data_IF_896516305599
#
_entry.id   IF_896516305599
#
_cell.length_a   1.000
_cell.length_b   1.000
_cell.length_c   1.000
_cell.angle_alpha   90.00
_cell.angle_beta   90.00
_cell.angle_gamma   90.00
#
_symmetry.space_group_name_H-M   'P 1'
#
loop_
_entity.id
_entity.type
_entity.pdbx_description
1 polymer ?
#
# COMPACT_ATOMS: atom_id res chain seq x y z
N UNK A 1 77.85 -11.95 3.52
CA UNK A 1 76.30 -11.47 4.73
C UNK A 1 75.59 -12.67 3.64
N UNK A 2 75.37 -13.46 4.06
CA UNK A 2 74.34 -14.82 3.46
C UNK A 2 73.31 -14.83 3.39
N UNK A 3 72.72 -14.69 2.23
CA UNK A 3 71.52 -13.92 1.85
C UNK A 3 70.33 -15.54 1.78
N UNK A 4 69.49 -15.83 2.59
CA UNK A 4 68.92 -16.89 2.21
C UNK A 4 67.29 -16.69 1.92
N UNK A 5 67.02 -17.44 0.66
CA UNK A 5 65.70 -16.54 0.16
C UNK A 5 64.84 -18.15 -0.31
N UNK A 6 63.67 -18.21 0.31
CA UNK A 6 62.72 -19.13 0.13
C UNK A 6 61.92 -18.76 -0.92
N UNK A 7 62.19 -20.03 -2.16
CA UNK A 7 61.34 -19.46 -3.42
C UNK A 7 59.82 -20.04 -3.32
N UNK A 8 58.35 -18.81 -3.03
CA UNK A 8 57.41 -19.23 -2.43
C UNK A 8 56.88 -18.92 -3.58
N UNK A 9 55.63 -19.84 -4.37
CA UNK A 9 54.81 -20.07 -5.32
C UNK A 9 53.19 -19.22 -4.63
N UNK A 10 53.48 -18.01 -5.26
CA UNK A 10 52.25 -16.93 -4.91
C UNK A 10 50.90 -17.17 -5.73
N UNK A 11 49.75 -17.34 -5.40
CA UNK A 11 48.75 -16.87 -6.24
C UNK A 11 48.33 -15.63 -6.51
N UNK A 12 47.95 -14.85 -7.44
CA UNK A 12 47.55 -13.26 -7.39
C UNK A 12 45.72 -13.70 -7.21
N UNK A 13 45.26 -13.33 -6.14
CA UNK A 13 43.98 -13.13 -6.24
C UNK A 13 43.17 -11.89 -5.95
N UNK A 14 41.85 -11.60 -6.33
CA UNK A 14 41.24 -10.38 -5.90
C UNK A 14 41.64 -9.98 -4.60
N UNK A 15 41.51 -8.53 -4.42
CA UNK A 15 41.69 -8.05 -3.03
C UNK A 15 39.87 -7.94 -2.60
N UNK A 16 39.43 -7.48 -3.40
CA UNK A 16 37.37 -7.91 -2.67
C UNK A 16 36.61 -8.66 -4.16
N UNK A 17 36.11 -9.58 -3.44
CA UNK A 17 34.93 -10.42 -4.41
C UNK A 17 33.74 -10.44 -3.97
N UNK A 18 32.96 -10.13 -5.07
CA UNK A 18 31.16 -9.89 -4.67
C UNK A 18 30.98 -11.11 -5.22
N UNK A 19 29.94 -11.65 -4.52
CA UNK A 19 29.18 -13.17 -5.03
C UNK A 19 28.17 -11.93 -5.91
N UNK A 20 27.72 -13.12 -6.59
CA UNK A 20 26.39 -12.88 -7.80
C UNK A 20 25.53 -14.08 -7.85
N UNK A 21 24.54 -13.55 -6.64
CA UNK A 21 23.46 -15.14 -6.23
C UNK A 21 22.41 -15.02 -6.43
N UNK A 22 21.25 -15.34 -7.18
CA UNK A 22 19.82 -15.64 -8.21
C UNK A 22 19.07 -15.07 -6.10
N UNK A 23 18.59 -13.93 -6.37
CA UNK A 23 17.48 -13.62 -4.85
C UNK A 23 16.19 -14.13 -5.01
N UNK A 24 15.72 -14.82 -6.32
CA UNK A 24 14.23 -14.92 -6.72
C UNK A 24 14.95 -16.01 -8.09
N UNK A 25 13.95 -17.48 -7.51
CA UNK A 25 14.26 -18.59 -8.61
C UNK A 25 13.65 -18.19 -9.77
N UNK A 26 14.16 -18.90 -11.44
CA UNK A 26 13.93 -18.92 -12.23
C UNK A 26 14.20 -19.61 -13.55
N UNK A 27 13.52 -19.82 -14.57
CA UNK A 27 14.36 -19.76 -16.10
C UNK A 27 15.19 -18.40 -16.52
N UNK A 28 16.12 -18.75 -17.13
CA UNK A 28 17.26 -17.79 -18.25
C UNK A 28 16.80 -17.79 -19.13
N UNK A 29 16.17 -16.54 -19.40
CA UNK A 29 15.39 -15.93 -20.35
C UNK A 29 16.25 -15.38 -21.76
N UNK A 30 17.37 -14.76 -21.13
CA UNK A 30 18.62 -13.83 -22.28
C UNK A 30 19.54 -13.42 -21.14
N UNK A 31 20.79 -14.14 -21.90
CA UNK A 31 22.23 -13.49 -20.88
C UNK A 31 22.81 -12.10 -21.95
N UNK A 32 22.92 -10.86 -20.98
CA UNK A 32 23.16 -9.80 -21.62
C UNK A 32 24.87 -9.39 -21.90
N UNK A 33 25.23 -10.29 -20.63
CA UNK A 33 26.93 -10.11 -20.29
C UNK A 33 27.34 -11.86 -20.51
N UNK A 34 28.38 -11.07 -21.05
CA UNK A 34 29.32 -12.36 -21.07
C UNK A 34 30.15 -12.80 -19.67
N UNK A 35 30.99 -14.32 -19.64
CA UNK A 35 32.01 -13.62 -18.77
C UNK A 35 33.32 -13.69 -18.09
N UNK A 36 33.93 -12.91 -17.86
CA UNK A 36 35.08 -11.99 -17.85
C UNK A 36 34.45 -10.44 -18.85
N UNK A 37 33.60 -10.26 -19.10
CA UNK A 37 32.93 -8.70 -19.19
C UNK A 37 33.44 -7.72 -18.07
N UNK A 38 33.59 -6.24 -18.30
CA UNK A 38 34.08 -5.62 -17.28
C UNK A 38 32.39 -4.89 -17.12
N UNK A 39 31.85 -4.70 -15.56
CA UNK A 39 30.34 -3.89 -15.39
C UNK A 39 30.66 -2.49 -14.40
N UNK A 40 29.67 -1.87 -15.01
CA UNK A 40 29.59 -0.92 -13.64
C UNK A 40 28.54 -1.17 -12.71
N UNK A 41 28.13 -1.00 -11.57
CA UNK A 41 27.36 -0.98 -10.51
C UNK A 41 25.90 -0.33 -11.82
N UNK A 42 24.78 -1.79 -11.29
CA UNK A 42 23.82 -1.50 -11.42
C UNK A 42 23.63 -1.70 -13.74
N UNK A 43 24.68 -2.48 -13.75
CA UNK A 43 24.56 -3.40 -15.24
C UNK A 43 23.65 -4.82 -14.66
N UNK A 44 22.84 -4.81 -15.68
CA UNK A 44 21.84 -6.11 -16.33
C UNK A 44 22.98 -6.91 -16.58
N UNK A 45 22.89 -7.97 -16.08
CA UNK A 45 23.77 -9.19 -16.59
C UNK A 45 22.64 -10.53 -17.16
N UNK A 46 21.37 -10.95 -16.58
CA UNK A 46 20.99 -12.12 -17.12
C UNK A 46 19.34 -11.74 -16.56
N UNK A 47 18.56 -11.81 -17.69
CA UNK A 47 17.06 -11.90 -17.13
C UNK A 47 16.81 -13.54 -16.91
N UNK A 48 16.18 -13.21 -15.86
CA UNK A 48 15.25 -14.56 -15.39
C UNK A 48 13.76 -14.39 -15.64
N UNK A 49 13.20 -15.42 -15.94
CA UNK A 49 11.51 -15.40 -15.94
C UNK A 49 11.03 -16.60 -15.32
N UNK A 50 9.53 -15.99 -14.55
CA UNK A 50 9.20 -16.75 -13.42
C UNK A 50 7.49 -16.58 -13.58
N UNK A 51 6.84 -17.09 -14.37
CA UNK A 51 5.29 -17.27 -14.30
C UNK A 51 4.60 -16.97 -13.01
N UNK A 52 5.08 -18.56 -12.51
CA UNK A 52 4.38 -18.74 -10.98
C UNK A 52 4.17 -17.31 -10.17
N UNK A 53 5.15 -16.00 -10.13
CA UNK A 53 5.77 -15.13 -9.53
C UNK A 53 5.31 -13.99 -10.28
N UNK A 54 4.95 -13.82 -11.89
CA UNK A 54 4.05 -13.01 -12.53
C UNK A 54 2.78 -13.13 -12.19
N UNK A 55 2.19 -14.47 -12.23
CA UNK A 55 0.69 -15.00 -11.14
C UNK A 55 0.63 -14.39 -10.00
N UNK A 56 1.52 -14.52 -8.96
CA UNK A 56 1.21 -13.73 -7.77
C UNK A 56 1.38 -12.46 -7.61
N UNK A 57 2.12 -11.61 -8.14
CA UNK A 57 1.52 -10.43 -8.58
C UNK A 57 0.67 -9.93 -9.35
N UNK A 58 0.12 -10.41 -10.50
CA UNK A 58 -0.82 -9.91 -10.77
C UNK A 58 -2.06 -10.32 -10.09
N UNK A 59 -2.27 -11.50 -9.09
CA UNK A 59 -3.09 -11.60 -8.34
C UNK A 59 -2.94 -10.69 -7.03
N UNK A 60 -2.15 -9.99 -6.67
CA UNK A 60 -1.96 -9.06 -5.58
C UNK A 60 -2.31 -7.94 -5.91
N UNK A 61 -1.91 -7.33 -7.62
CA UNK A 61 -2.68 -6.37 -8.28
C UNK A 61 -4.29 -6.14 -7.65
N UNK A 62 -4.73 -7.41 -8.53
CA UNK A 62 -6.06 -7.69 -8.24
C UNK A 62 -6.92 -7.19 -6.93
N UNK A 63 -6.54 -7.81 -5.98
CA UNK A 63 -7.27 -7.80 -4.65
C UNK A 63 -6.50 -6.07 -4.13
N UNK A 64 -5.27 -5.48 -4.56
CA UNK A 64 -5.04 -3.67 -4.23
C UNK A 64 -6.33 -3.34 -4.79
N UNK A 65 -6.48 -3.44 -6.18
CA UNK A 65 -7.54 -2.95 -6.93
C UNK A 65 -9.25 -3.10 -6.24
N UNK A 66 -9.46 -4.78 -6.36
CA UNK A 66 -10.61 -4.72 -5.65
C UNK A 66 -11.12 -3.62 -4.52
N UNK A 67 -9.72 -4.04 -3.64
CA UNK A 67 -9.89 -3.06 -2.10
C UNK A 67 -9.85 -1.93 -1.88
N UNK A 68 -9.52 -1.28 -3.15
CA UNK A 68 -9.85 0.05 -3.34
C UNK A 68 -10.93 0.42 -4.06
N UNK A 69 -11.53 -0.12 -4.70
CA UNK A 69 -12.51 -0.23 -5.11
C UNK A 69 -13.91 -0.14 -4.16
N UNK A 70 -13.97 -1.37 -3.19
CA UNK A 70 -14.80 -1.48 -2.40
C UNK A 70 -14.69 -0.65 -1.57
N UNK A 71 -13.18 0.38 -1.03
CA UNK A 71 -13.39 1.81 -0.18
C UNK A 71 -13.67 2.24 -1.38
N UNK A 72 -13.69 2.73 -2.21
CA UNK A 72 -14.48 4.12 -2.76
C UNK A 72 -15.98 3.94 -2.62
N UNK A 73 -16.32 2.77 -2.99
CA UNK A 73 -18.42 2.31 -2.85
C UNK A 73 -18.43 2.72 -1.50
N UNK A 74 -17.29 2.19 -0.39
CA UNK A 74 -18.29 3.06 0.95
C UNK A 74 -18.02 4.17 1.26
N UNK A 75 -16.59 4.87 0.92
CA UNK A 75 -16.68 6.57 0.90
C UNK A 75 -17.89 7.08 0.10
N UNK A 76 -17.86 7.22 -0.70
CA UNK A 76 -19.58 7.36 -1.55
C UNK A 76 -20.57 6.84 -0.68
N UNK A 77 -20.81 5.95 -0.20
CA UNK A 77 -22.06 5.58 0.56
C UNK A 77 -22.01 6.50 1.84
N UNK A 78 -20.67 6.79 2.54
CA UNK A 78 -20.61 7.52 3.58
C UNK A 78 -21.34 8.87 3.12
N UNK A 79 -20.94 9.56 2.00
CA UNK A 79 -21.16 11.09 1.98
C UNK A 79 -22.33 11.21 1.42
N UNK A 80 -23.26 9.81 0.64
CA UNK A 80 -24.55 10.18 0.30
C UNK A 80 -25.43 10.23 1.61
N UNK A 81 -24.94 9.52 2.86
CA UNK A 81 -25.57 8.90 4.32
C UNK A 81 -25.81 10.44 4.88
N UNK A 82 -24.50 11.12 4.59
CA UNK A 82 -23.95 12.21 5.14
C UNK A 82 -24.76 13.25 4.90
N UNK A 83 -25.06 13.58 3.32
CA UNK A 83 -25.66 14.27 2.66
C UNK A 83 -27.28 14.23 3.13
N UNK A 84 -28.29 12.90 3.50
CA UNK A 84 -29.22 12.88 3.83
C UNK A 84 -29.32 12.89 5.03
N UNK A 85 -28.33 12.36 6.30
CA UNK A 85 -28.96 13.00 7.44
C UNK A 85 -29.20 14.90 7.61
N UNK A 86 -28.41 15.38 6.81
CA UNK A 86 -27.88 16.64 6.47
C UNK A 86 -29.20 17.47 6.59
N UNK A 87 -29.86 16.86 5.31
CA UNK A 87 -31.49 17.21 4.76
C UNK A 87 -32.54 17.21 5.72
N UNK A 88 -32.62 15.93 6.21
CA UNK A 88 -33.55 15.18 7.52
C UNK A 88 -33.16 16.73 8.20
N UNK A 89 -32.16 17.11 9.15
CA UNK A 89 -32.06 17.68 9.99
C UNK A 89 -32.25 19.19 9.66
N UNK A 90 -32.24 19.31 8.26
CA UNK A 90 -32.80 20.90 7.70
C UNK A 90 -34.50 20.71 7.36
N UNK A 91 -35.29 19.71 7.30
CA UNK A 91 -36.22 19.77 7.59
C UNK A 91 -36.97 19.53 8.87
N UNK A 92 -36.39 19.31 9.91
CA UNK A 92 -37.25 18.77 11.28
C UNK A 92 -36.90 20.46 11.56
N UNK A 93 -35.45 21.09 11.54
CA UNK A 93 -35.85 22.70 12.16
C UNK A 93 -36.50 23.14 11.39
N UNK A 94 -36.87 22.54 10.09
CA UNK A 94 -37.84 24.12 9.48
C UNK A 94 -39.06 23.52 10.10
N UNK A 95 -39.72 22.43 10.17
CA UNK A 95 -40.96 22.06 10.88
C UNK A 95 -41.12 22.56 12.25
N UNK A 96 -39.56 22.58 13.42
CA UNK A 96 -39.60 23.32 14.45
C UNK A 96 -39.85 24.46 14.49
N UNK A 97 -39.42 25.24 13.15
CA UNK A 97 -39.46 27.03 13.05
C UNK A 97 -41.00 27.54 12.59
N UNK A 98 -41.43 26.32 11.73
CA UNK A 98 -42.85 26.63 11.75
C UNK A 98 -43.75 26.78 13.18
N UNK A 99 -43.53 25.58 13.65
CA UNK A 99 -44.49 25.23 15.04
C UNK A 99 -44.26 26.07 15.82
N UNK A 100 -43.19 26.58 15.95
CA UNK A 100 -42.29 27.78 16.80
C UNK A 100 -43.71 28.86 16.51
N UNK A 101 -43.54 29.25 15.66
CA UNK A 101 -44.77 30.47 14.89
C UNK A 101 -45.63 30.52 15.46
N UNK A 102 -46.32 29.08 14.86
CA UNK A 102 -47.78 28.78 15.01
C UNK A 102 -48.11 28.94 16.77
N UNK A 103 -47.19 28.35 17.46
CA UNK A 103 -47.54 28.33 19.10
C UNK A 103 -47.55 29.66 19.14
N UNK A 104 -46.84 31.03 19.13
CA UNK A 104 -46.45 32.30 19.41
C UNK A 104 -47.59 32.81 19.15
N UNK A 105 -48.24 32.37 17.45
CA UNK A 105 -49.95 33.13 17.24
C UNK A 105 -50.69 32.72 18.01
N UNK A 106 -50.74 30.94 18.07
CA UNK A 106 -52.00 30.92 18.76
C UNK A 106 -51.66 30.95 20.42
N UNK A 107 -50.88 31.29 20.67
CA UNK A 107 -50.56 32.25 22.34
C UNK A 107 -51.89 33.67 22.09
N UNK A 108 -51.32 34.68 21.62
CA UNK A 108 -51.70 35.47 20.79
C UNK A 108 -53.78 35.63 20.93
N UNK A 109 -53.94 34.90 19.81
CA UNK A 109 -54.93 34.39 19.73
C UNK A 109 -56.09 33.51 20.57
N UNK A 110 -55.91 32.55 21.83
CA UNK A 110 -56.22 33.06 22.79
C UNK A 110 -56.92 33.80 23.59
N UNK A 111 -55.94 34.74 23.92
CA UNK A 111 -56.15 35.77 24.46
C UNK A 111 -57.49 36.95 24.23
N UNK A 112 -57.54 36.93 22.89
CA UNK A 112 -58.91 36.93 22.19
C UNK A 112 -59.79 36.58 21.85
N UNK A 113 -59.53 35.20 22.59
CA UNK A 113 -61.13 34.18 22.22
C UNK A 113 -61.10 33.35 20.77
N UNK A 114 -60.28 33.80 19.87
CA UNK A 114 -60.30 33.42 18.35
C UNK A 114 -59.75 31.86 18.39
N UNK A 115 -59.31 30.94 19.15
CA UNK A 115 -59.33 29.93 19.12
C UNK A 115 -58.86 28.79 20.72
N UNK A 116 -59.48 27.54 20.24
CA UNK A 116 -59.51 26.75 21.44
C UNK A 116 -58.08 26.17 22.04
N UNK A 117 -57.94 26.15 23.51
CA UNK A 117 -56.95 26.24 24.21
C UNK A 117 -56.79 24.21 23.90
N UNK A 118 -57.81 23.58 23.52
CA UNK A 118 -57.03 22.36 22.65
C UNK A 118 -55.94 22.41 22.16
N UNK A 119 -56.24 23.60 20.70
CA UNK A 119 -55.67 23.35 19.27
C UNK A 119 -54.37 23.92 19.46
N UNK A 120 -54.13 24.42 20.56
CA UNK A 120 -53.13 25.42 20.72
C UNK A 120 -51.81 24.14 21.19
N UNK A 121 -52.51 23.09 22.30
CA UNK A 121 -51.65 22.28 22.94
C UNK A 121 -52.06 21.30 22.17
N UNK A 122 -51.82 20.89 21.48
CA UNK A 122 -51.75 20.17 19.84
C UNK A 122 -50.59 20.20 19.40
N UNK A 123 -50.64 21.94 19.29
CA UNK A 123 -49.57 22.29 18.39
C UNK A 123 -48.37 22.39 18.96
N UNK A 124 -48.24 22.68 20.49
CA UNK A 124 -46.98 22.51 21.61
C UNK A 124 -46.57 21.30 21.21
N UNK A 125 -47.71 20.51 21.97
CA UNK A 125 -47.46 18.46 21.71
C UNK A 125 -46.47 18.53 20.26
N UNK A 126 -46.87 18.57 19.19
CA UNK A 126 -46.27 18.65 18.45
C UNK A 126 -44.82 19.30 18.03
N UNK A 127 -44.78 20.10 18.31
CA UNK A 127 -43.46 21.30 18.43
C UNK A 127 -42.36 20.41 19.71
N UNK A 128 -42.94 20.17 20.75
CA UNK A 128 -42.50 19.22 21.37
C UNK A 128 -41.69 17.90 21.31
N UNK A 129 -42.53 16.98 20.19
CA UNK A 129 -42.23 15.91 19.48
C UNK A 129 -41.18 15.96 18.53
N UNK A 130 -41.36 17.00 17.60
CA UNK A 130 -40.22 17.21 16.53
C UNK A 130 -38.83 17.76 17.37
N UNK A 131 -38.42 18.34 18.38
CA UNK A 131 -37.68 18.79 19.42
C UNK A 131 -36.85 17.62 19.68
N UNK A 132 -37.41 16.31 20.17
CA UNK A 132 -37.37 15.43 20.82
C UNK A 132 -36.36 14.93 19.16
N UNK A 133 -37.16 14.28 18.18
CA UNK A 133 -36.75 13.52 17.49
C UNK A 133 -35.73 14.91 17.17
N UNK A 134 -35.55 15.81 17.07
CA UNK A 134 -34.30 16.60 16.35
C UNK A 134 -33.10 16.11 17.32
N UNK A 135 -32.88 16.09 18.78
CA UNK A 135 -32.37 15.55 19.32
C UNK A 135 -31.69 14.03 19.41
N UNK A 136 -32.39 13.34 19.04
CA UNK A 136 -32.28 12.09 18.95
C UNK A 136 -31.70 11.30 17.07
N UNK A 137 -32.05 12.29 16.56
CA UNK A 137 -31.62 12.63 15.11
C UNK A 137 -30.20 12.72 15.07
N UNK A 138 -30.01 13.82 15.86
CA UNK A 138 -28.62 14.55 16.13
C UNK A 138 -27.31 12.96 16.59
N UNK A 139 -28.10 12.82 18.11
CA UNK A 139 -27.49 11.80 18.70
C UNK A 139 -26.98 10.14 17.48
N UNK A 140 -28.03 10.07 16.93
CA UNK A 140 -28.28 8.91 16.16
C UNK A 140 -26.57 8.98 15.19
N UNK A 141 -26.80 10.41 14.34
CA UNK A 141 -25.90 10.90 13.71
C UNK A 141 -24.42 10.41 14.22
N UNK A 142 -24.07 11.29 15.19
CA UNK A 142 -22.80 11.41 15.99
C UNK A 142 -22.60 10.03 16.48
N UNK A 143 -23.32 8.89 16.69
CA UNK A 143 -22.98 7.41 16.73
C UNK A 143 -22.79 6.90 15.24
N UNK A 144 -23.39 7.07 14.21
CA UNK A 144 -23.14 6.18 13.12
C UNK A 144 -21.95 7.22 12.41
N UNK A 145 -21.90 8.37 12.53
CA UNK A 145 -20.33 8.93 11.88
C UNK A 145 -19.18 8.54 12.71
N UNK A 146 -19.18 8.11 14.32
CA UNK A 146 -17.97 7.54 14.81
C UNK A 146 -17.53 6.34 14.32
N UNK A 147 -18.83 5.25 14.14
CA UNK A 147 -18.47 3.93 13.50
C UNK A 147 -18.13 4.00 12.29
N UNK A 148 -18.92 4.68 11.43
CA UNK A 148 -18.12 4.81 9.86
C UNK A 148 -16.43 5.52 9.61
N UNK A 149 -16.61 6.15 10.45
CA UNK A 149 -15.10 6.47 10.74
C UNK A 149 -14.21 5.81 11.00
N UNK A 150 -14.36 5.11 12.08
CA UNK A 150 -13.55 3.54 12.54
C UNK A 150 -13.29 2.22 10.99
N UNK A 151 -14.58 2.46 10.88
CA UNK A 151 -14.37 1.18 9.73
C UNK A 151 -13.40 2.27 8.34
N UNK A 152 -13.87 3.65 7.95
CA UNK A 152 -12.72 3.70 7.00
C UNK A 152 -11.69 3.86 7.76
N UNK A 153 -11.34 4.34 8.67
CA UNK A 153 -9.43 4.08 9.59
C UNK A 153 -9.17 2.36 9.07
N UNK A 154 -9.94 1.42 9.26
CA UNK A 154 -9.27 -0.12 9.16
C UNK A 154 -9.13 -0.47 8.04
N UNK A 155 -10.21 0.52 6.77
CA UNK A 155 -10.00 -0.25 5.46
C UNK A 155 -8.86 0.65 4.74
N UNK A 156 -8.43 1.87 5.41
CA UNK A 156 -7.52 2.59 5.24
C UNK A 156 -6.07 1.73 5.61
N UNK A 157 -6.27 1.67 6.74
CA UNK A 157 -5.17 0.43 7.50
C UNK A 157 -4.95 -0.75 6.81
N UNK A 158 -5.96 -1.54 6.01
CA UNK A 158 -5.77 -2.53 5.15
C UNK A 158 -5.71 -2.76 3.84
N UNK A 159 -5.78 -1.64 3.11
CA UNK A 159 -5.41 -0.70 1.55
C UNK A 159 -3.81 -0.61 1.84
N UNK A 160 -3.07 -0.07 2.87
CA UNK A 160 -1.73 0.33 3.24
C UNK A 160 -1.27 -0.97 2.84
N UNK A 161 -1.54 -2.11 3.81
CA UNK A 161 -0.46 -3.14 4.16
C UNK A 161 -0.72 -4.09 2.68
N UNK A 162 -1.80 -4.08 2.39
CA UNK A 162 -1.60 -4.32 0.83
C UNK A 162 -1.10 -4.11 0.00
N UNK A 163 -0.83 -2.30 -0.79
CA UNK A 163 -0.02 -2.12 -1.23
C UNK A 163 1.84 -1.94 -0.87
N UNK A 164 1.34 -2.43 0.09
CA UNK A 164 3.37 -2.42 1.21
C UNK A 164 3.56 -3.77 0.20
N UNK A 165 2.61 -5.54 0.49
CA UNK A 165 2.65 -6.55 0.05
C UNK A 165 3.02 -6.40 -2.00
N UNK A 166 2.27 -5.71 -2.29
CA UNK A 166 2.72 -5.44 -3.50
C UNK A 166 3.80 -4.92 -4.22
N UNK A 167 4.26 -3.87 -3.18
CA UNK A 167 5.56 -3.53 -3.47
C UNK A 167 6.91 -4.83 -3.56
N UNK A 168 6.36 -5.57 -2.19
CA UNK A 168 7.38 -6.23 -1.98
C UNK A 168 7.27 -7.46 -3.55
N UNK A 169 6.40 -7.80 -3.70
CA UNK A 169 6.03 -8.63 -5.00
C UNK A 169 6.55 -8.43 -6.36
N UNK A 170 6.52 -6.97 -6.32
CA UNK A 170 6.95 -5.81 -7.82
C UNK A 170 8.50 -6.14 -7.30
N UNK A 171 9.14 -6.04 -6.37
CA UNK A 171 10.39 -6.09 -6.20
C UNK A 171 11.51 -7.21 -6.10
N UNK A 172 10.18 -8.47 -5.71
CA UNK A 172 10.80 -9.63 -6.22
C UNK A 172 10.54 -10.26 -7.95
N UNK A 173 9.52 -9.49 -8.05
CA UNK A 173 9.92 -9.43 -9.61
C UNK A 173 10.57 -8.77 -10.80
N UNK A 174 10.93 -7.89 -9.99
CA UNK A 174 12.54 -6.78 -10.87
C UNK A 174 13.53 -7.69 -10.59
N UNK A 175 13.76 -8.23 -9.19
CA UNK A 175 14.99 -9.05 -8.70
C UNK A 175 14.88 -10.26 -10.07
N UNK A 176 14.06 -10.61 -10.92
CA UNK A 176 14.35 -11.38 -11.81
C UNK A 176 15.79 -11.03 -12.42
N UNK A 177 15.09 -9.75 -13.02
CA UNK A 177 16.74 -8.67 -13.42
C UNK A 177 17.70 -8.62 -12.71
N UNK A 178 18.80 -10.24 -12.96
CA UNK A 178 20.36 -10.08 -11.75
C UNK A 178 20.64 -8.69 -12.52
N UNK A 179 21.39 -7.56 -11.33
CA UNK A 179 22.04 -6.82 -12.14
C UNK A 179 23.28 -6.37 -11.22
N UNK A 180 24.68 -6.08 -11.29
CA UNK A 180 25.46 -6.13 -10.88
C UNK A 180 25.78 -5.25 -9.76
N UNK A 181 26.13 -5.57 -8.50
CA UNK A 181 26.00 -5.23 -7.33
C UNK A 181 27.42 -3.62 -6.84
N UNK A 182 28.21 -4.09 -8.03
CA UNK A 182 29.10 -3.37 -7.77
C UNK A 182 30.02 -3.20 -8.94
N UNK A 183 30.90 -2.12 -9.17
CA UNK A 183 31.61 -2.27 -10.45
C UNK A 183 32.91 -3.59 -10.21
N UNK A 184 32.84 -4.24 -11.39
CA UNK A 184 33.90 -5.17 -11.63
C UNK A 184 34.18 -6.13 -13.00
N UNK A 185 34.71 -7.18 -13.00
CA UNK A 185 35.30 -7.90 -13.94
C UNK A 185 34.45 -9.23 -13.57
N UNK A 186 33.36 -9.33 -14.45
CA UNK A 186 32.32 -10.51 -13.80
C UNK A 186 33.22 -12.13 -14.41
N UNK A 187 33.36 -12.96 -13.18
CA UNK A 187 33.86 -14.08 -13.50
C UNK A 187 33.29 -15.59 -13.04
N UNK A 188 33.70 -16.37 -13.47
CA UNK A 188 32.84 -17.51 -12.91
C UNK A 188 31.44 -17.66 -13.58
N UNK A 189 30.93 -17.16 -14.52
CA UNK A 189 29.71 -16.72 -14.71
C UNK A 189 29.68 -18.08 -15.99
N UNK A 190 28.91 -19.46 -15.59
CA UNK A 190 28.54 -19.98 -16.64
C UNK A 190 27.37 -20.39 -16.66
N UNK A 191 26.32 -19.14 -16.89
CA UNK A 191 24.93 -19.85 -16.61
C UNK A 191 24.31 -19.81 -18.37
N UNK A 192 23.17 -20.51 -19.15
CA UNK A 192 22.94 -20.86 -19.91
C UNK A 192 21.65 -20.44 -20.46
N UNK A 193 21.15 -19.76 -21.59
CA UNK A 193 19.70 -19.53 -22.06
C UNK A 193 19.04 -20.83 -21.55
N UNK A 194 17.95 -20.86 -20.92
CA UNK A 194 17.03 -21.80 -21.20
C UNK A 194 16.79 -22.66 -19.73
N UNK A 195 18.25 -22.51 -19.02
CA UNK A 195 18.37 -23.19 -17.62
C UNK A 195 17.54 -22.75 -16.55
N UNK A 196 17.17 -23.67 -15.60
CA UNK A 196 16.56 -23.30 -14.64
C UNK A 196 17.26 -23.10 -13.47
N UNK A 197 17.17 -21.94 -12.91
CA UNK A 197 17.96 -21.39 -11.40
C UNK A 197 17.19 -21.58 -10.28
N UNK A 198 17.97 -21.86 -9.51
CA UNK A 198 17.15 -22.27 -8.14
C UNK A 198 17.42 -21.06 -6.87
N UNK A 199 17.01 -20.63 -6.31
CA UNK A 199 16.30 -19.30 -5.06
C UNK A 199 17.96 -19.25 -4.77
N UNK A 200 18.84 -18.48 -4.49
CA UNK A 200 20.04 -18.06 -3.74
C UNK A 200 21.00 -18.86 -4.60
N UNK A 201 20.86 -19.24 -5.65
CA UNK A 201 22.03 -20.15 -6.79
C UNK A 201 23.04 -19.19 -6.77
N UNK A 202 24.23 -19.28 -6.89
CA UNK A 202 25.40 -18.60 -7.10
C UNK A 202 25.50 -18.30 -8.79
N UNK A 203 25.47 -17.46 -9.18
CA UNK A 203 25.43 -16.81 -10.91
C UNK A 203 27.06 -17.15 -11.48
N UNK A 204 27.64 -16.23 -10.36
CA UNK A 204 29.02 -15.85 -10.34
C UNK A 204 29.60 -14.87 -9.67
N UNK A 205 30.61 -14.85 -9.92
CA UNK A 205 31.34 -13.37 -8.98
C UNK A 205 31.70 -12.25 -9.51
N UNK A 206 31.80 -11.33 -9.20
CA UNK A 206 32.21 -9.67 -9.45
C UNK A 206 33.50 -9.28 -8.91
N UNK A 207 34.92 -9.42 -9.41
CA UNK A 207 36.39 -9.07 -8.80
C UNK A 207 36.63 -7.34 -9.06
N UNK A 208 36.96 -6.85 -7.68
CA UNK A 208 37.30 -5.38 -8.02
C UNK A 208 38.15 -5.32 -9.19
N UNK A 209 38.54 -4.38 -10.10
CA UNK A 209 39.70 -4.05 -11.18
C UNK A 209 40.94 -3.55 -10.30
N UNK A 210 41.69 -3.50 -10.45
CA UNK A 210 43.05 -3.12 -10.28
C UNK A 210 43.58 -3.29 -8.62
N UNK A 211 42.96 -4.12 -7.70
CA UNK A 211 43.39 -4.20 -6.17
C UNK A 211 43.49 -5.96 -6.41
N UNK A 212 44.87 -5.94 -6.33
CA UNK A 212 44.70 -7.91 -5.97
C UNK A 212 46.01 -7.92 -5.09
N UNK A 213 45.51 -9.03 -4.26
CA UNK A 213 46.43 -9.77 -3.01
C UNK A 213 47.29 -10.81 -3.60
N UNK A 214 48.47 -10.70 -3.08
CA UNK A 214 49.11 -12.02 -3.68
C UNK A 214 49.07 -12.95 -1.77
N UNK A 215 48.68 -14.05 -2.50
CA UNK A 215 48.36 -15.83 -1.69
C UNK A 215 49.17 -16.43 -1.85
N UNK A 216 50.15 -16.60 -0.55
CA UNK A 216 51.22 -17.52 -0.72
C UNK A 216 51.26 -18.56 0.28
N UNK A 217 51.30 -19.92 0.29
CA UNK A 217 51.21 -21.26 1.24
C UNK A 217 52.61 -21.47 1.60
N UNK A 218 52.79 -21.01 2.24
CA UNK A 218 54.05 -21.25 3.43
C UNK A 218 54.42 -22.75 3.95
#
# INVERSE_FOLDING_TARGET
VFEDFIPIRGRVTPAKTVYLDAIEGGRVEKILVEDGASLTAGNLIVELSNASLQLSVLGNETRVAEQLNNMRSIELSLEQNRLQHKRNIVDIKHQIKLLTRQVERSQSLIETGAITQSKMEDTEDTLTWYQDRLALTIESQQSDARMQGEQLAFLKDTSSRLESNLAISRQNLDNMNVKAPVAGKLSGFNVEVGQSIARGERLGQIDTPNDYKLTAFI
#
